data_IF_473341974600
#
_entry.id   IF_473341974600
#
_cell.length_a   1.000
_cell.length_b   1.000
_cell.length_c   1.000
_cell.angle_alpha   90.00
_cell.angle_beta   90.00
_cell.angle_gamma   90.00
#
_symmetry.space_group_name_H-M   'P 1'
#
loop_
_entity.id
_entity.type
_entity.pdbx_description
1 polymer ?
#
# COMPACT_ATOMS: atom_id res chain seq x y z
N UNK A 1 -29.94 28.55 -25.08
CA UNK A 1 -29.82 29.68 -23.88
C UNK A 1 -29.40 31.13 -23.96
N UNK A 2 -27.79 30.97 -24.53
CA UNK A 2 -27.40 32.46 -24.33
C UNK A 2 -27.61 32.96 -25.82
N UNK A 3 -28.32 33.05 -26.95
CA UNK A 3 -28.81 34.06 -27.73
C UNK A 3 -30.06 34.40 -27.26
N UNK A 4 -30.49 33.67 -26.66
CA UNK A 4 -32.18 34.59 -26.25
C UNK A 4 -32.04 35.03 -25.39
N UNK A 5 -30.52 34.83 -23.90
CA UNK A 5 -30.43 35.87 -22.91
C UNK A 5 -29.95 36.67 -23.73
N UNK A 6 -28.69 36.80 -24.33
CA UNK A 6 -28.34 38.19 -25.22
C UNK A 6 -29.02 39.22 -25.48
N UNK A 7 -29.94 38.76 -26.30
CA UNK A 7 -30.69 39.34 -26.82
C UNK A 7 -32.40 39.84 -26.83
N UNK A 8 -32.49 39.50 -25.42
CA UNK A 8 -33.31 39.67 -24.19
C UNK A 8 -33.45 41.17 -23.80
N UNK A 9 -32.11 41.39 -23.26
CA UNK A 9 -31.80 42.39 -22.25
C UNK A 9 -31.30 43.54 -23.28
N UNK A 10 -31.91 44.58 -22.72
CA UNK A 10 -30.75 46.14 -23.19
C UNK A 10 -29.80 46.45 -22.82
N UNK A 11 -29.67 45.96 -21.87
CA UNK A 11 -28.14 46.02 -21.41
C UNK A 11 -26.67 45.12 -21.79
N UNK A 12 -27.18 43.69 -22.48
CA UNK A 12 -26.47 42.73 -22.90
C UNK A 12 -26.34 43.59 -24.94
N UNK A 13 -27.51 44.38 -24.91
CA UNK A 13 -27.06 44.74 -26.75
C UNK A 13 -26.31 45.50 -26.35
N UNK A 14 -26.41 46.61 -25.44
CA UNK A 14 -25.38 47.96 -25.33
C UNK A 14 -24.36 47.24 -24.81
N UNK A 15 -23.55 46.65 -24.11
CA UNK A 15 -22.48 45.65 -24.12
C UNK A 15 -21.77 44.94 -25.23
N UNK A 16 -22.93 44.43 -25.97
CA UNK A 16 -22.58 43.77 -27.43
C UNK A 16 -21.92 44.64 -28.12
N UNK A 17 -22.90 45.47 -28.42
CA UNK A 17 -22.39 47.19 -29.46
C UNK A 17 -20.86 47.27 -29.28
N UNK A 18 -20.64 48.04 -27.78
CA UNK A 18 -19.42 48.51 -27.14
C UNK A 18 -18.66 47.51 -27.06
N UNK A 19 -18.37 46.17 -27.27
CA UNK A 19 -17.55 45.36 -27.28
C UNK A 19 -17.26 44.94 -28.33
N UNK A 20 -18.16 45.20 -29.78
CA UNK A 20 -18.12 44.87 -31.28
C UNK A 20 -18.21 43.30 -31.30
N UNK A 21 -18.99 42.87 -30.77
CA UNK A 21 -19.63 41.19 -30.64
C UNK A 21 -20.79 41.68 -30.90
N UNK A 22 -20.69 40.57 -32.40
CA UNK A 22 -22.34 40.43 -33.57
C UNK A 22 -23.23 39.82 -32.93
N UNK A 23 -22.88 38.58 -32.48
CA UNK A 23 -23.94 37.63 -32.07
C UNK A 23 -23.82 36.90 -30.72
N UNK A 24 -24.59 37.16 -29.54
CA UNK A 24 -24.85 37.10 -28.43
C UNK A 24 -24.31 35.38 -28.33
N UNK A 25 -24.77 34.59 -29.22
CA UNK A 25 -24.73 32.86 -29.40
C UNK A 25 -23.11 32.59 -29.58
N UNK A 26 -22.13 33.58 -30.05
CA UNK A 26 -20.84 33.74 -30.48
C UNK A 26 -19.74 33.80 -29.47
N UNK A 27 -20.40 33.82 -27.90
CA UNK A 27 -19.64 34.48 -26.63
C UNK A 27 -19.87 32.97 -25.88
N UNK A 28 -18.82 32.56 -25.53
CA UNK A 28 -18.40 31.51 -25.44
C UNK A 28 -19.64 31.58 -23.45
N UNK A 29 -19.80 30.67 -23.20
CA UNK A 29 -20.73 30.02 -21.56
C UNK A 29 -19.94 30.86 -20.51
N UNK A 30 -18.42 31.01 -20.54
CA UNK A 30 -17.75 31.12 -19.72
C UNK A 30 -17.59 32.41 -19.13
N UNK A 31 -17.45 33.52 -20.43
CA UNK A 31 -17.59 34.66 -21.03
C UNK A 31 -19.07 35.49 -20.56
N UNK A 32 -20.55 34.35 -20.64
CA UNK A 32 -21.47 35.15 -20.15
C UNK A 32 -21.39 34.78 -18.40
N UNK A 33 -20.74 34.36 -18.07
CA UNK A 33 -20.33 34.14 -16.43
C UNK A 33 -19.94 35.02 -15.84
N UNK A 34 -19.16 35.60 -16.45
CA UNK A 34 -18.14 36.19 -15.91
C UNK A 34 -18.72 37.84 -16.39
N UNK A 35 -19.38 38.40 -17.03
CA UNK A 35 -20.43 39.15 -17.62
C UNK A 35 -21.47 39.52 -16.52
N UNK A 36 -21.65 38.56 -16.40
CA UNK A 36 -22.80 38.30 -15.15
C UNK A 36 -22.10 38.76 -14.01
N UNK A 37 -21.11 38.28 -13.37
CA UNK A 37 -20.58 38.70 -11.99
C UNK A 37 -19.81 39.92 -12.14
N UNK A 38 -19.33 40.24 -13.07
CA UNK A 38 -18.40 41.74 -13.45
C UNK A 38 -19.94 43.11 -13.03
N UNK A 39 -21.23 42.36 -13.26
CA UNK A 39 -22.59 43.53 -13.49
C UNK A 39 -23.73 42.86 -13.00
N UNK A 40 -23.21 42.54 -11.72
CA UNK A 40 -24.25 41.98 -11.00
C UNK A 40 -26.00 42.62 -11.19
N UNK A 41 -25.80 43.74 -10.29
CA UNK A 41 -26.62 44.99 -10.45
C UNK A 41 -27.92 44.67 -11.82
N UNK A 42 -27.03 44.56 -12.94
CA UNK A 42 -27.57 44.83 -14.42
C UNK A 42 -28.59 43.29 -14.87
N UNK A 43 -28.03 42.34 -13.98
CA UNK A 43 -28.38 41.23 -14.71
C UNK A 43 -28.96 40.20 -13.01
N UNK A 44 -28.87 40.78 -11.68
CA UNK A 44 -29.96 40.06 -10.64
C UNK A 44 -31.45 40.16 -11.01
N UNK A 45 -31.90 41.10 -11.26
CA UNK A 45 -33.29 41.39 -11.91
C UNK A 45 -33.97 40.23 -12.66
N UNK A 46 -33.12 39.36 -13.54
CA UNK A 46 -33.58 39.21 -14.38
C UNK A 46 -33.04 37.49 -14.34
N UNK A 47 -32.50 36.80 -13.35
CA UNK A 47 -32.28 35.64 -13.07
C UNK A 47 -33.01 35.22 -12.16
N UNK A 48 -33.52 34.68 -12.31
CA UNK A 48 -34.78 33.87 -11.78
C UNK A 48 -34.60 32.80 -10.57
N UNK A 49 -35.24 32.48 -9.23
CA UNK A 49 -35.23 30.94 -9.15
C UNK A 49 -34.06 30.89 -8.00
N UNK A 50 -32.93 31.33 -7.85
CA UNK A 50 -32.10 31.14 -7.12
C UNK A 50 -31.64 32.36 -5.95
N UNK A 51 -30.87 31.76 -4.61
CA UNK A 51 -30.74 32.90 -3.67
C UNK A 51 -29.69 33.80 -4.37
N UNK A 52 -29.72 34.78 -3.68
CA UNK A 52 -28.65 35.53 -4.34
C UNK A 52 -27.16 35.86 -4.58
N UNK A 53 -27.25 34.98 -3.21
CA UNK A 53 -25.89 34.40 -2.37
C UNK A 53 -25.30 32.97 -2.80
N UNK A 54 -26.01 32.57 -3.94
CA UNK A 54 -25.92 30.99 -4.83
C UNK A 54 -25.41 31.29 -5.42
N UNK A 55 -25.81 32.66 -6.66
CA UNK A 55 -25.69 32.97 -7.64
C UNK A 55 -24.08 32.73 -8.19
N UNK A 56 -23.84 33.55 -7.28
CA UNK A 56 -21.74 33.93 -7.39
C UNK A 56 -20.99 32.38 -7.28
N UNK A 57 -21.34 31.50 -6.52
CA UNK A 57 -20.71 30.21 -6.53
C UNK A 57 -21.43 29.79 -7.49
N UNK A 58 -22.37 29.52 -8.44
CA UNK A 58 -23.03 28.63 -9.53
C UNK A 58 -22.16 29.40 -10.39
N UNK A 59 -22.02 30.30 -11.02
CA UNK A 59 -21.27 31.18 -11.95
C UNK A 59 -19.91 31.26 -12.14
N UNK A 60 -19.46 31.03 -10.75
CA UNK A 60 -17.93 30.35 -10.71
C UNK A 60 -17.35 29.20 -10.87
N UNK A 61 -18.25 28.16 -10.16
CA UNK A 61 -18.05 27.09 -10.82
C UNK A 61 -18.47 26.99 -12.20
N UNK A 62 -19.08 27.31 -13.07
CA UNK A 62 -19.60 26.78 -14.13
C UNK A 62 -18.25 27.84 -15.47
N UNK A 63 -17.80 28.79 -14.81
CA UNK A 63 -16.48 29.26 -15.36
C UNK A 63 -15.25 28.46 -15.17
N UNK A 64 -15.44 27.80 -14.10
CA UNK A 64 -14.18 26.95 -13.75
C UNK A 64 -14.83 24.97 -14.55
N UNK A 65 -15.92 25.31 -15.08
CA UNK A 65 -16.07 23.62 -16.08
C UNK A 65 -15.28 23.69 -17.22
N UNK A 66 -15.72 24.74 -17.81
CA UNK A 66 -14.91 25.21 -19.09
C UNK A 66 -13.16 25.11 -18.74
N UNK A 67 -12.53 25.39 -17.69
CA UNK A 67 -10.97 25.68 -17.71
C UNK A 67 -10.89 24.27 -17.55
N UNK A 68 -11.49 23.48 -16.53
CA UNK A 68 -11.37 22.28 -16.24
C UNK A 68 -11.45 20.86 -17.70
N UNK A 69 -12.75 21.44 -18.25
CA UNK A 69 -12.40 20.67 -19.71
C UNK A 69 -11.52 20.84 -20.68
N UNK A 70 -10.85 22.33 -20.80
CA UNK A 70 -10.16 23.16 -21.96
C UNK A 70 -8.93 22.46 -21.39
N UNK A 71 -7.87 22.20 -20.15
CA UNK A 71 -7.06 21.62 -19.87
C UNK A 71 -6.88 20.22 -19.47
N UNK A 72 -7.98 19.42 -19.35
CA UNK A 72 -8.03 18.19 -19.51
C UNK A 72 -7.57 17.73 -17.49
N UNK A 73 -7.75 18.95 -16.87
CA UNK A 73 -7.34 18.31 -15.59
C UNK A 73 -8.38 17.71 -14.88
N UNK A 74 -7.85 16.34 -14.18
CA UNK A 74 -7.98 15.46 -13.16
C UNK A 74 -9.42 16.02 -12.48
N UNK A 75 -10.21 15.57 -12.32
CA UNK A 75 -11.37 15.91 -11.18
C UNK A 75 -11.67 14.73 -10.54
N UNK A 76 -12.23 14.77 -9.19
CA UNK A 76 -12.64 13.83 -8.81
C UNK A 76 -14.64 13.51 -8.62
N UNK A 77 -14.65 12.87 -8.29
CA UNK A 77 -16.37 12.63 -8.48
C UNK A 77 -17.46 13.92 -7.75
N UNK A 78 -16.85 13.82 -6.90
CA UNK A 78 -17.52 15.13 -6.50
C UNK A 78 -17.96 16.61 -6.73
N UNK A 79 -16.68 17.25 -7.12
CA UNK A 79 -16.48 17.91 -8.07
C UNK A 79 -17.41 18.03 -8.77
N UNK A 80 -17.15 17.01 -10.02
CA UNK A 80 -17.78 16.62 -10.94
C UNK A 80 -19.32 16.91 -10.85
N UNK A 81 -19.99 15.88 -9.77
CA UNK A 81 -21.22 16.12 -9.72
C UNK A 81 -22.03 17.93 -8.66
N UNK A 82 -20.85 18.18 -8.41
CA UNK A 82 -21.02 19.98 -7.85
C UNK A 82 -20.92 20.53 -9.25
N UNK A 83 -19.91 20.25 -10.17
CA UNK A 83 -20.06 21.45 -11.70
C UNK A 83 -21.67 20.78 -12.17
N UNK A 84 -22.71 19.69 -11.96
CA UNK A 84 -23.47 19.53 -12.57
C UNK A 84 -24.79 19.85 -11.77
N UNK A 85 -24.65 20.05 -10.67
CA UNK A 85 -25.42 21.12 -9.75
C UNK A 85 -25.53 22.74 -10.63
N UNK A 86 -24.34 22.90 -10.57
CA UNK A 86 -23.80 24.47 -10.44
C UNK A 86 -25.03 24.27 -12.10
N UNK A 87 -24.41 23.55 -13.22
CA UNK A 87 -25.14 23.80 -14.31
C UNK A 87 -26.54 23.31 -14.26
N UNK A 88 -27.37 22.63 -13.66
CA UNK A 88 -28.21 22.93 -12.75
C UNK A 88 -28.97 24.24 -12.53
N UNK A 89 -28.44 24.49 -11.62
CA UNK A 89 -28.09 25.96 -11.12
C UNK A 89 -28.12 26.99 -12.27
N UNK A 90 -27.28 26.97 -13.34
CA UNK A 90 -27.55 27.85 -14.03
C UNK A 90 -28.48 28.07 -14.83
N UNK A 91 -28.93 26.84 -15.29
CA UNK A 91 -29.93 26.42 -16.55
C UNK A 91 -31.01 26.63 -15.55
N UNK A 92 -31.54 26.74 -14.67
CA UNK A 92 -32.58 27.22 -13.75
C UNK A 92 -32.63 28.92 -13.49
N UNK A 93 -31.44 29.23 -13.44
CA UNK A 93 -31.44 30.94 -13.82
C UNK A 93 -32.11 31.32 -15.08
N UNK A 94 -31.96 30.75 -16.07
CA UNK A 94 -32.27 30.86 -16.94
C UNK A 94 -33.95 30.72 -17.89
N UNK A 95 -34.54 30.04 -16.66
CA UNK A 95 -35.62 28.96 -16.76
C UNK A 95 -35.69 28.08 -18.04
N UNK A 96 -34.66 27.41 -18.49
CA UNK A 96 -34.30 26.14 -19.24
C UNK A 96 -35.04 25.00 -19.04
N UNK A 97 -36.29 24.35 -18.78
CA UNK A 97 -36.21 23.29 -17.95
C UNK A 97 -36.23 21.86 -18.64
N UNK A 98 -36.10 22.03 -20.14
CA UNK A 98 -35.24 20.72 -21.04
C UNK A 98 -34.08 20.79 -20.07
N UNK A 99 -33.42 21.91 -20.49
CA UNK A 99 -32.00 21.66 -19.70
C UNK A 99 -31.44 21.09 -18.94
N UNK A 100 -32.27 21.72 -17.88
CA UNK A 100 -32.48 21.26 -16.04
C UNK A 100 -32.56 19.45 -15.96
N UNK A 101 -34.08 19.41 -16.72
CA UNK A 101 -33.93 17.81 -16.93
C UNK A 101 -32.80 16.90 -17.39
N UNK A 102 -32.17 17.39 -18.51
CA UNK A 102 -31.33 17.00 -19.16
C UNK A 102 -30.11 16.66 -17.95
N UNK A 103 -29.62 17.62 -17.62
CA UNK A 103 -28.53 17.99 -16.44
C UNK A 103 -28.89 16.76 -15.05
N UNK A 104 -30.16 16.75 -14.72
CA UNK A 104 -30.58 16.19 -13.60
C UNK A 104 -30.29 14.64 -13.78
N UNK A 105 -31.00 13.95 -15.27
CA UNK A 105 -30.78 12.91 -15.94
C UNK A 105 -29.26 12.51 -15.60
N UNK A 106 -28.42 13.31 -16.25
CA UNK A 106 -27.04 12.96 -16.17
C UNK A 106 -26.19 13.23 -15.12
N UNK A 107 -26.83 13.82 -14.02
CA UNK A 107 -26.53 13.59 -12.45
C UNK A 107 -26.48 12.42 -11.85
N UNK A 108 -28.11 11.99 -12.18
CA UNK A 108 -28.63 10.80 -11.71
C UNK A 108 -28.04 9.38 -11.82
N UNK A 109 -27.65 9.74 -13.35
CA UNK A 109 -26.42 8.25 -14.09
C UNK A 109 -25.11 7.83 -13.56
N UNK A 110 -24.45 9.65 -13.51
CA UNK A 110 -23.38 9.85 -12.56
C UNK A 110 -23.11 9.32 -11.55
N UNK A 111 -24.05 9.41 -10.54
CA UNK A 111 -24.50 8.80 -9.25
C UNK A 111 -24.73 7.42 -9.32
N UNK A 112 -25.45 6.80 -10.02
CA UNK A 112 -25.64 5.54 -10.45
C UNK A 112 -24.22 4.95 -10.69
N UNK A 113 -23.27 5.19 -11.26
CA UNK A 113 -21.84 4.82 -12.07
C UNK A 113 -21.21 4.95 -11.04
N UNK A 114 -20.72 6.17 -9.86
CA UNK A 114 -20.41 6.28 -8.84
C UNK A 114 -20.52 5.03 -7.81
N UNK A 115 -21.70 4.92 -7.58
CA UNK A 115 -22.29 3.72 -6.83
C UNK A 115 -21.78 2.75 -7.27
N UNK A 116 -21.76 2.20 -8.23
CA UNK A 116 -21.29 0.68 -8.72
C UNK A 116 -20.04 0.81 -8.86
N UNK A 117 -19.27 1.68 -9.02
CA UNK A 117 -17.69 1.45 -9.12
C UNK A 117 -17.15 1.59 -7.56
N UNK A 118 -17.90 2.01 -6.80
CA UNK A 118 -17.75 1.58 -5.01
C UNK A 118 -17.66 0.63 -4.47
N UNK A 119 -19.54 -0.04 -5.20
CA UNK A 119 -19.91 -1.29 -4.39
C UNK A 119 -18.92 -2.26 -4.87
N UNK A 120 -17.76 -2.17 -6.50
CA UNK A 120 -16.70 -3.37 -6.78
C UNK A 120 -15.94 -3.17 -6.28
N UNK A 121 -15.42 -2.24 -5.53
CA UNK A 121 -14.14 -2.05 -5.11
C UNK A 121 -13.97 -2.78 -4.14
N UNK A 122 -14.99 -2.60 -2.84
CA UNK A 122 -15.34 -3.23 -2.04
C UNK A 122 -15.62 -4.33 -1.64
N UNK A 123 -15.77 -4.88 -2.61
CA UNK A 123 -16.46 -6.64 -3.65
C UNK A 123 -14.93 -7.28 -3.45
N UNK A 124 -13.46 -6.53 -4.54
CA UNK A 124 -12.82 -6.68 -4.82
C UNK A 124 -11.33 -6.49 -3.37
N UNK A 125 -11.78 -5.37 -2.45
CA UNK A 125 -10.94 -5.41 -1.36
C UNK A 125 -11.48 -6.47 -0.51
N UNK A 126 -12.34 -6.69 -0.21
CA UNK A 126 -13.20 -8.11 0.83
C UNK A 126 -12.36 -9.56 -0.13
N UNK A 127 -11.99 -9.78 -1.31
CA UNK A 127 -11.52 -10.75 -1.92
C UNK A 127 -10.16 -10.88 -1.35
N UNK A 128 -9.56 -9.77 -1.68
CA UNK A 128 -8.20 -9.42 -1.51
C UNK A 128 -7.60 -9.63 0.11
N UNK A 129 -8.55 -9.17 1.01
CA UNK A 129 -8.56 -9.43 2.25
C UNK A 129 -8.69 -11.34 2.80
N UNK A 130 -9.39 -11.65 2.36
CA UNK A 130 -9.79 -13.15 2.29
C UNK A 130 -8.27 -13.89 1.85
N UNK A 131 -7.96 -13.55 0.63
CA UNK A 131 -6.63 -14.44 -0.08
C UNK A 131 -5.75 -14.42 0.96
N UNK A 132 -5.19 -13.05 1.36
CA UNK A 132 -4.63 -12.52 2.38
C UNK A 132 -4.19 -13.51 3.57
N UNK A 133 -5.60 -13.27 4.44
CA UNK A 133 -6.05 -14.11 5.40
C UNK A 133 -5.08 -15.60 5.19
N UNK A 134 -5.89 -16.19 3.61
CA UNK A 134 -5.66 -17.51 3.64
C UNK A 134 -4.50 -17.68 3.50
N UNK A 135 -3.19 -16.77 2.49
CA UNK A 135 -1.70 -17.08 2.50
C UNK A 135 -0.94 -17.08 3.81
N UNK A 136 -1.76 -16.07 4.70
CA UNK A 136 -1.00 -15.95 6.08
C UNK A 136 -1.06 -17.56 7.21
N UNK A 137 -2.83 -18.01 6.92
CA UNK A 137 -2.63 -18.87 7.62
C UNK A 137 -2.10 -20.65 7.20
N UNK A 138 -1.93 -20.38 5.85
CA UNK A 138 -1.28 -21.46 5.07
C UNK A 138 0.49 -21.28 5.37
N UNK A 139 1.49 -20.08 5.21
CA UNK A 139 2.54 -19.78 5.85
C UNK A 139 2.67 -20.27 7.37
N UNK A 140 1.93 -19.90 8.11
CA UNK A 140 1.62 -20.52 9.44
C UNK A 140 1.86 -22.05 10.16
N UNK A 141 0.99 -22.64 8.95
CA UNK A 141 0.48 -24.50 9.02
C UNK A 141 1.47 -24.69 8.50
N UNK A 142 2.18 -24.45 7.41
CA UNK A 142 3.79 -24.56 6.51
C UNK A 142 5.28 -24.49 7.63
N UNK A 143 5.48 -23.23 8.11
CA UNK A 143 5.82 -22.61 9.66
C UNK A 143 5.92 -23.93 10.60
N UNK A 144 4.92 -24.25 10.85
CA UNK A 144 4.56 -25.06 12.14
C UNK A 144 5.00 -26.77 12.18
N UNK A 145 4.74 -26.76 10.58
CA UNK A 145 5.05 -28.47 9.92
C UNK A 145 6.27 -28.85 9.98
N UNK A 146 7.27 -27.38 9.39
CA UNK A 146 8.46 -27.37 9.30
C UNK A 146 9.90 -27.31 10.41
N UNK A 147 8.85 -26.71 11.19
CA UNK A 147 9.43 -27.19 12.90
C UNK A 147 9.58 -28.13 13.57
N UNK A 148 7.92 -28.85 13.53
CA UNK A 148 8.10 -30.50 14.10
C UNK A 148 8.92 -31.42 13.14
N UNK A 149 9.23 -31.28 11.79
CA UNK A 149 9.89 -32.12 10.83
C UNK A 149 11.27 -32.17 11.68
N UNK A 150 11.41 -30.85 11.69
CA UNK A 150 13.39 -30.18 12.01
C UNK A 150 13.48 -30.94 13.52
N UNK A 151 12.03 -30.82 14.61
CA UNK A 151 12.56 -31.36 15.46
C UNK A 151 12.20 -32.81 15.98
N UNK A 152 11.92 -33.87 15.14
CA UNK A 152 11.91 -35.19 15.13
C UNK A 152 13.05 -35.71 14.24
N UNK A 153 13.90 -34.91 13.23
CA UNK A 153 14.99 -35.00 12.57
C UNK A 153 15.68 -35.14 14.07
N UNK A 154 16.20 -33.90 14.22
CA UNK A 154 16.83 -33.59 15.80
C UNK A 154 16.90 -34.92 16.80
N UNK A 155 16.00 -34.82 17.57
CA UNK A 155 15.32 -36.59 18.19
C UNK A 155 16.02 -37.55 17.48
N UNK A 156 16.16 -37.66 16.31
CA UNK A 156 16.04 -39.25 16.14
C UNK A 156 17.64 -39.28 15.89
N UNK A 157 18.69 -38.27 15.36
CA UNK A 157 19.67 -37.66 15.43
C UNK A 157 20.56 -37.88 16.65
N UNK A 158 19.66 -37.66 17.62
CA UNK A 158 20.52 -37.68 19.10
C UNK A 158 20.44 -38.87 19.87
N UNK A 159 19.00 -39.46 19.41
CA UNK A 159 18.67 -40.92 19.68
C UNK A 159 20.06 -41.69 19.40
N UNK A 160 20.21 -41.87 18.05
CA UNK A 160 21.46 -42.19 17.02
C UNK A 160 23.07 -42.54 17.85
N UNK A 161 22.93 -41.20 17.65
CA UNK A 161 24.44 -40.59 18.35
C UNK A 161 24.82 -41.29 19.97
N UNK A 162 23.20 -40.83 20.35
CA UNK A 162 23.43 -41.36 21.76
C UNK A 162 23.64 -42.91 21.84
N UNK A 163 22.97 -43.52 21.01
CA UNK A 163 22.85 -45.40 21.42
C UNK A 163 24.74 -45.82 20.48
N UNK A 164 25.15 -45.07 19.52
CA UNK A 164 26.64 -45.17 19.30
C UNK A 164 27.76 -45.20 20.37
N UNK A 165 27.30 -44.13 20.94
CA UNK A 165 28.33 -43.59 22.19
C UNK A 165 28.11 -44.64 23.04
N UNK A 166 26.90 -45.29 23.81
CA UNK A 166 27.15 -46.17 24.64
C UNK A 166 27.56 -47.57 24.30
N UNK A 167 27.57 -47.90 22.79
CA UNK A 167 28.13 -48.96 22.41
C UNK A 167 29.67 -48.91 22.43
N UNK A 168 30.20 -47.50 22.00
CA UNK A 168 31.46 -47.68 22.26
C UNK A 168 31.87 -47.38 23.69
N UNK A 169 30.89 -46.77 24.53
CA UNK A 169 31.59 -47.17 26.07
C UNK A 169 31.48 -48.72 26.52
N UNK A 170 30.38 -49.17 26.29
CA UNK A 170 30.60 -51.02 26.67
C UNK A 170 31.30 -51.63 26.05
N UNK A 171 31.70 -51.60 24.41
CA UNK A 171 32.63 -52.24 24.03
C UNK A 171 34.29 -52.22 24.75
N UNK A 172 34.33 -50.68 25.35
CA UNK A 172 35.76 -50.21 26.05
C UNK A 172 35.53 -50.93 27.44
N UNK A 173 34.30 -51.03 27.98
CA UNK A 173 34.30 -51.39 29.44
C UNK A 173 34.37 -53.39 29.05
N UNK A 174 34.12 -53.58 28.01
CA UNK A 174 33.78 -54.93 28.25
C UNK A 174 36.04 -55.31 27.60
N UNK A 175 36.56 -54.64 27.17
CA UNK A 175 37.90 -54.75 26.83
C UNK A 175 38.41 -54.45 28.10
N UNK A 176 38.17 -53.40 28.93
CA UNK A 176 38.45 -53.36 30.01
C UNK A 176 38.71 -54.34 31.17
N UNK A 177 36.96 -55.12 30.90
CA UNK A 177 37.22 -56.05 31.63
C UNK A 177 38.00 -57.33 31.49
N UNK A 178 38.10 -57.41 29.90
CA UNK A 178 39.04 -58.66 29.65
C UNK A 178 40.61 -58.31 29.65
N UNK A 179 40.79 -57.45 30.41
CA UNK A 179 42.21 -56.44 30.90
C UNK A 179 42.74 -57.28 32.36
N UNK A 180 41.22 -57.00 32.83
CA UNK A 180 41.41 -57.24 34.31
C UNK A 180 41.70 -58.47 34.55
N UNK A 181 41.05 -59.08 33.54
CA UNK A 181 41.34 -60.72 33.37
C UNK A 181 42.40 -61.34 32.91
N UNK A 182 43.00 -60.90 32.33
CA UNK A 182 44.90 -61.29 31.99
C UNK A 182 45.69 -60.50 33.17
N UNK A 183 45.07 -59.58 33.97
CA UNK A 183 46.11 -59.09 35.08
C UNK A 183 46.26 -60.05 36.60
N UNK A 184 44.55 -60.64 36.40
CA UNK A 184 45.04 -62.15 37.47
C UNK A 184 45.11 -62.98 37.20
N UNK A 185 45.53 -63.07 36.02
CA UNK A 185 46.97 -64.39 35.86
C UNK A 185 48.24 -63.70 35.51
N UNK A 186 48.65 -62.89 36.04
CA UNK A 186 50.31 -62.29 35.89
C UNK A 186 50.91 -62.03 37.40
N UNK A 187 50.77 -62.51 38.11
CA UNK A 187 51.77 -62.33 39.30
C UNK A 187 53.47 -62.07 39.41
N UNK A 188 53.55 -61.06 38.43
CA UNK A 188 55.14 -60.57 38.55
C UNK A 188 54.65 -58.75 38.62
N UNK A 189 54.57 -58.03 39.33
CA UNK A 189 54.91 -57.15 40.25
C UNK A 189 56.19 -56.93 40.27
N UNK A 190 57.57 -56.31 39.13
CA UNK A 190 58.57 -55.85 39.07
C UNK A 190 58.27 -54.04 39.27
N UNK A 191 58.64 -53.98 40.61
CA UNK A 191 59.15 -52.78 40.63
C UNK A 191 60.01 -51.88 39.66
N UNK A 192 59.47 -50.66 39.40
CA UNK A 192 60.04 -49.85 38.44
C UNK A 192 61.47 -49.64 38.87
N UNK A 193 62.55 -50.04 38.49
CA UNK A 193 63.92 -49.80 38.95
C UNK A 193 64.17 -48.46 38.72
N UNK A 194 63.93 -47.16 39.63
CA UNK A 194 64.02 -45.90 39.27
C UNK A 194 65.73 -45.49 39.07
N UNK A 195 66.95 -46.38 39.23
CA UNK A 195 68.16 -46.00 39.01
C UNK A 195 68.19 -45.65 37.14
N UNK A 196 67.51 -47.34 36.55
CA UNK A 196 67.34 -46.88 35.75
C UNK A 196 66.47 -45.86 34.45
N UNK A 197 65.50 -45.23 35.01
CA UNK A 197 65.00 -44.24 34.78
C UNK A 197 65.99 -42.54 34.30
N UNK A 198 66.36 -41.98 36.23
CA UNK A 198 66.83 -41.11 36.34
C UNK A 198 68.82 -41.63 34.80
N UNK A 199 69.15 -42.46 35.01
CA UNK A 199 70.12 -42.68 33.97
C UNK A 199 69.87 -42.49 32.88
N UNK A 200 68.65 -42.72 32.39
CA UNK A 200 68.22 -42.08 30.65
C UNK A 200 67.62 -40.88 30.51
N UNK A 201 67.34 -40.02 31.70
CA UNK A 201 66.70 -38.75 31.57
C UNK A 201 68.26 -37.92 31.50
N UNK A 202 69.72 -38.21 32.38
CA UNK A 202 70.89 -37.73 32.49
C UNK A 202 71.25 -37.57 30.88
N UNK A 203 71.02 -38.83 30.37
CA UNK A 203 72.09 -39.08 29.33
C UNK A 203 71.22 -37.88 27.69
N UNK A 204 70.02 -37.58 28.13
CA UNK A 204 69.34 -36.81 27.02
C UNK A 204 69.14 -35.33 27.82
N UNK A 205 69.52 -34.65 28.56
CA UNK A 205 69.93 -33.39 28.92
C UNK A 205 71.11 -32.86 28.97
N UNK A 206 72.13 -33.30 28.31
CA UNK A 206 73.28 -32.44 27.82
C UNK A 206 73.16 -31.31 26.35
N UNK A 207 72.84 -30.27 26.27
CA UNK A 207 73.40 -29.06 25.90
C UNK A 207 72.14 -27.63 25.59
N UNK A 208 72.78 -26.59 26.14
CA UNK A 208 71.89 -25.79 26.77
C UNK A 208 71.35 -24.57 25.62
N UNK A 209 70.56 -24.32 25.62
CA UNK A 209 70.06 -22.76 25.54
C UNK A 209 70.59 -21.68 24.48
N UNK A 210 69.21 -21.19 23.89
CA UNK A 210 68.92 -19.30 23.84
C UNK A 210 67.84 -19.57 23.86
N UNK A 211 67.40 -18.63 25.23
CA UNK A 211 66.43 -17.90 25.13
C UNK A 211 66.39 -16.84 24.29
N UNK A 212 65.48 -16.15 23.43
CA UNK A 212 65.22 -14.83 23.06
C UNK A 212 63.79 -14.38 23.65
N UNK A 213 63.88 -13.19 24.34
CA UNK A 213 62.86 -12.48 25.44
C UNK A 213 61.88 -11.92 24.21
N UNK A 214 60.70 -11.51 24.93
CA UNK A 214 59.69 -10.10 24.90
C UNK A 214 59.85 -8.90 23.50
#
# INVERSE_FOLDING_TARGET
MCEKFGAKHEFCRSLLEERGWTEPKSLELHSWCRIILDYPDKFLPVLVDIREEEIGDILKACVNIRHSAVHRRPQDAETILGSLEAGIGLAKMHQDIAVVQHIQNLRTDFQAIIKDIYSQKDVFQDKLRIQLEQISAERARLRQKATEDAKTEVEAYMREAGAKLADCVNSTSQKLASVTEVVQDSDYFSEPDIDKILLEAERTSIVPGVRLSR
#
